data_IF_080352599095
#
_entry.id   IF_080352599095
#
_cell.length_a   1.000
_cell.length_b   1.000
_cell.length_c   1.000
_cell.angle_alpha   90.00
_cell.angle_beta   90.00
_cell.angle_gamma   90.00
#
_symmetry.space_group_name_H-M   'P 1'
#
loop_
_entity.id
_entity.type
_entity.pdbx_description
1 polymer ?
#
# COMPACT_ATOMS: atom_id res chain seq x y z
N UNK A 1 17.17 -23.45 -1.45
CA UNK A 1 16.17 -21.68 -0.58
C UNK A 1 16.11 -20.99 -1.72
N UNK A 2 14.98 -20.71 -2.12
CA UNK A 2 14.30 -18.83 -3.03
C UNK A 2 13.64 -18.53 -1.35
N UNK A 3 13.64 -17.14 -1.84
CA UNK A 3 13.39 -16.22 -0.89
C UNK A 3 12.43 -15.74 -1.87
N UNK A 4 10.92 -15.22 -1.00
CA UNK A 4 9.76 -14.70 -1.78
C UNK A 4 9.74 -13.29 -0.89
N UNK A 5 9.18 -12.50 -1.69
CA UNK A 5 8.95 -11.00 -1.14
C UNK A 5 7.58 -10.49 -0.99
N UNK A 6 7.32 -9.83 -0.35
CA UNK A 6 6.46 -8.66 -0.87
C UNK A 6 6.49 -7.04 -0.21
N UNK A 7 6.64 -6.78 -1.56
CA UNK A 7 7.25 -5.15 -1.66
C UNK A 7 6.75 -4.23 -2.26
N UNK A 8 6.30 -2.69 -1.56
CA UNK A 8 5.53 -1.88 -2.34
C UNK A 8 6.23 -0.54 -1.26
N UNK A 9 4.90 0.54 -1.85
CA UNK A 9 5.91 2.11 -1.37
C UNK A 9 4.75 2.83 -1.82
N UNK A 10 4.13 3.60 -1.01
CA UNK A 10 3.00 4.70 -1.26
C UNK A 10 3.04 6.15 0.02
N UNK A 11 2.56 6.86 -0.78
CA UNK A 11 2.24 8.14 0.12
C UNK A 11 0.66 8.36 0.43
N UNK A 12 0.61 9.48 1.46
CA UNK A 12 -0.35 10.26 0.88
C UNK A 12 -0.79 10.99 2.02
N UNK A 13 -1.58 11.79 1.72
CA UNK A 13 -1.89 12.99 3.35
C UNK A 13 -2.71 12.81 3.69
N UNK A 14 -3.11 12.92 4.81
CA UNK A 14 -3.79 13.45 6.21
C UNK A 14 -3.88 14.20 7.34
N UNK A 15 -5.01 14.35 7.99
CA UNK A 15 -5.01 15.29 9.04
C UNK A 15 -3.95 15.06 10.18
N UNK A 16 -3.11 16.03 10.99
CA UNK A 16 -2.43 15.50 11.66
C UNK A 16 -3.02 14.43 13.35
N UNK A 17 -4.39 14.85 13.20
CA UNK A 17 -4.99 13.76 14.34
C UNK A 17 -5.22 12.25 13.85
N UNK A 18 -5.32 12.19 12.30
CA UNK A 18 -5.58 10.90 11.97
C UNK A 18 -3.66 10.43 11.86
N UNK A 19 -2.73 11.20 11.69
CA UNK A 19 -1.07 10.81 11.37
C UNK A 19 -1.18 10.75 12.65
N UNK A 20 -1.77 11.21 14.18
CA UNK A 20 -0.96 10.61 15.61
C UNK A 20 -1.70 9.21 15.70
N UNK A 21 -2.54 9.27 15.54
CA UNK A 21 -3.41 7.67 15.42
C UNK A 21 -2.00 6.63 14.92
N UNK A 22 -2.23 6.90 13.54
CA UNK A 22 -0.91 5.92 12.63
C UNK A 22 0.59 6.26 14.01
N UNK A 23 0.89 6.96 14.03
CA UNK A 23 2.23 6.85 15.19
C UNK A 23 1.72 6.47 16.28
N UNK A 24 0.90 6.32 16.96
CA UNK A 24 0.66 5.40 18.04
C UNK A 24 0.09 4.06 17.65
N UNK A 25 -0.37 3.75 16.36
CA UNK A 25 -0.62 2.24 15.93
C UNK A 25 0.98 1.54 15.55
N UNK A 26 2.09 2.34 15.34
CA UNK A 26 3.16 2.11 14.80
C UNK A 26 4.20 1.54 15.94
N UNK A 27 4.18 2.66 17.19
CA UNK A 27 4.72 2.57 18.28
C UNK A 27 4.71 1.29 19.47
N UNK A 28 2.48 0.91 19.52
CA UNK A 28 1.88 0.07 19.94
C UNK A 28 2.19 -1.14 19.46
N UNK A 29 2.71 -1.61 17.85
CA UNK A 29 3.30 -2.80 17.06
C UNK A 29 4.84 -3.18 17.50
N UNK A 30 5.47 -2.00 17.55
CA UNK A 30 6.66 -2.10 17.58
C UNK A 30 6.93 -2.79 18.89
N UNK A 31 6.09 -2.00 20.51
CA UNK A 31 6.35 -2.46 21.99
C UNK A 31 5.64 -4.23 21.75
N UNK A 32 4.37 -4.02 21.53
CA UNK A 32 4.53 -5.76 21.40
C UNK A 32 4.82 -6.57 20.68
N UNK A 33 5.65 -6.31 19.62
CA UNK A 33 6.72 -7.54 18.48
C UNK A 33 7.95 -7.65 19.47
N UNK A 34 8.53 -6.18 20.22
CA UNK A 34 9.62 -6.57 20.99
C UNK A 34 9.06 -7.11 22.18
N UNK A 35 8.02 -7.49 22.89
CA UNK A 35 7.56 -8.18 24.13
C UNK A 35 8.13 -7.36 25.34
N UNK A 36 7.67 -5.81 24.90
CA UNK A 36 7.42 -4.84 25.43
C UNK A 36 6.05 -4.74 26.10
N UNK A 37 5.50 -3.84 26.97
CA UNK A 37 3.85 -3.38 27.40
C UNK A 37 3.73 -2.02 26.46
N UNK A 38 3.25 -1.60 25.01
CA UNK A 38 2.68 -0.56 25.20
C UNK A 38 2.37 0.58 26.22
N UNK A 39 2.61 2.09 26.39
CA UNK A 39 1.73 2.90 26.78
C UNK A 39 0.51 2.31 26.63
N UNK A 40 -0.97 3.10 27.62
CA UNK A 40 -1.95 3.11 27.57
C UNK A 40 -2.61 3.51 26.29
N UNK A 41 -3.20 3.23 25.75
CA UNK A 41 -3.82 4.01 24.47
C UNK A 41 -4.72 4.85 24.65
N UNK A 42 -4.91 6.23 23.76
CA UNK A 42 -5.79 6.94 23.92
C UNK A 42 -6.93 6.73 23.62
N UNK A 43 -7.60 7.93 24.51
CA UNK A 43 -9.60 7.84 23.87
C UNK A 43 -9.65 8.20 22.61
N UNK A 44 -8.80 8.74 21.82
CA UNK A 44 -9.28 8.67 20.53
C UNK A 44 -8.85 7.73 19.60
N UNK A 45 -7.44 6.79 20.02
CA UNK A 45 -7.28 5.04 19.10
C UNK A 45 -8.47 4.67 19.71
N UNK A 46 -8.48 4.09 21.38
CA UNK A 46 -10.06 3.25 21.70
C UNK A 46 -11.45 3.65 21.17
N UNK A 47 -11.56 4.84 20.19
CA UNK A 47 -12.74 5.38 19.58
C UNK A 47 -12.19 4.52 18.19
N UNK A 48 -11.12 4.74 17.49
CA UNK A 48 -11.01 3.82 16.07
C UNK A 48 -10.46 2.96 16.21
N UNK A 49 -10.11 1.92 17.85
CA UNK A 49 -10.18 0.23 17.39
C UNK A 49 -10.40 -0.14 18.91
N UNK A 50 -12.02 0.11 18.75
CA UNK A 50 -12.91 -0.30 19.93
C UNK A 50 -12.52 -2.01 20.58
N UNK A 51 -11.90 -1.67 21.43
CA UNK A 51 -11.84 -2.90 22.28
C UNK A 51 -13.03 -3.79 22.07
N UNK A 52 -12.25 -5.45 21.52
CA UNK A 52 -12.97 -6.61 21.42
C UNK A 52 -13.14 -7.22 22.75
N UNK A 53 -12.19 -7.04 23.82
CA UNK A 53 -12.25 -7.85 24.94
C UNK A 53 -12.21 -6.94 26.37
N UNK A 54 -13.11 -6.61 27.20
CA UNK A 54 -13.41 -5.94 28.45
C UNK A 54 -11.65 -5.27 29.06
N UNK A 55 -11.20 -6.80 29.16
CA UNK A 55 -9.59 -6.90 30.22
C UNK A 55 -8.13 -6.54 28.91
N UNK A 56 -8.43 -6.09 27.81
CA UNK A 56 -7.46 -6.03 26.79
C UNK A 56 -7.77 -5.18 26.33
N UNK A 57 -7.63 -3.69 26.29
CA UNK A 57 -7.72 -2.50 25.22
C UNK A 57 -7.10 -2.44 24.13
N UNK A 58 -5.98 -3.17 23.94
CA UNK A 58 -5.48 -3.29 22.51
C UNK A 58 -6.00 -4.43 21.63
N UNK A 59 -6.84 -5.53 22.45
CA UNK A 59 -7.37 -6.17 21.22
C UNK A 59 -8.37 -6.18 20.12
N UNK A 60 -8.70 -4.83 20.21
CA UNK A 60 -9.36 -3.93 19.10
C UNK A 60 -8.18 -4.34 18.10
N UNK A 61 -7.34 -3.30 17.92
CA UNK A 61 -6.20 -3.09 16.97
C UNK A 61 -5.51 -4.17 16.90
N UNK A 62 -5.17 -5.36 17.74
CA UNK A 62 -4.85 -6.86 17.56
C UNK A 62 -5.27 -7.46 16.70
N UNK A 63 -6.44 -7.24 16.52
CA UNK A 63 -7.90 -8.17 15.67
C UNK A 63 -7.55 -7.92 13.81
N UNK A 64 -6.67 -6.59 13.57
CA UNK A 64 -6.67 -6.51 11.93
C UNK A 64 -4.92 -7.12 11.81
N UNK A 65 -4.61 -8.02 12.35
CA UNK A 65 -3.22 -8.92 12.65
C UNK A 65 -3.68 -10.14 11.98
N UNK A 66 -2.77 -11.10 11.08
CA UNK A 66 -3.09 -12.43 10.32
C UNK A 66 -2.56 -13.21 12.10
N UNK A 67 -1.65 -12.81 12.61
CA UNK A 67 -0.77 -13.00 14.38
C UNK A 67 -1.06 -12.31 14.61
N UNK A 68 -1.81 -12.26 16.12
CA UNK A 68 -2.11 -11.10 17.17
C UNK A 68 -0.83 -11.35 18.38
N UNK A 69 0.02 -12.62 17.72
CA UNK A 69 0.95 -12.80 18.47
C UNK A 69 2.32 -12.14 18.70
N UNK A 70 2.26 -11.66 16.71
CA UNK A 70 3.51 -10.74 16.38
C UNK A 70 3.06 -9.73 15.14
N UNK A 71 2.45 -8.41 15.70
CA UNK A 71 1.63 -7.68 15.27
C UNK A 71 2.83 -6.78 14.82
N UNK A 72 2.77 -6.84 12.97
CA UNK A 72 3.70 -6.16 12.00
C UNK A 72 2.66 -5.71 10.95
N UNK A 73 3.53 -4.32 10.31
CA UNK A 73 2.80 -4.02 9.46
C UNK A 73 3.84 -4.39 8.15
N UNK A 74 4.85 -4.75 8.20
CA UNK A 74 5.76 -5.06 7.36
C UNK A 74 6.65 -4.02 7.05
N UNK A 75 6.57 -2.57 6.75
CA UNK A 75 7.20 -1.60 6.38
C UNK A 75 7.19 -0.50 7.64
N UNK A 76 8.52 -0.03 6.67
CA UNK A 76 9.16 1.39 7.30
C UNK A 76 8.21 2.35 7.15
N UNK A 77 8.19 3.10 7.91
CA UNK A 77 7.39 4.02 8.34
C UNK A 77 7.29 6.14 8.59
N UNK A 78 7.67 6.49 7.42
CA UNK A 78 8.16 7.98 7.36
C UNK A 78 6.54 8.73 7.80
N UNK A 79 7.00 9.96 8.40
CA UNK A 79 6.02 10.89 8.93
C UNK A 79 6.24 12.27 9.31
N UNK A 80 5.60 13.42 8.47
CA UNK A 80 5.57 14.52 8.78
C UNK A 80 4.70 15.56 7.97
N UNK A 81 5.05 16.75 8.53
CA UNK A 81 4.50 18.10 8.19
C UNK A 81 5.76 18.70 6.82
N UNK A 82 5.44 19.09 5.65
CA UNK A 82 6.23 20.01 4.81
C UNK A 82 6.20 21.84 5.31
N UNK A 83 6.54 22.16 4.95
CA UNK A 83 6.93 23.32 5.31
C UNK A 83 5.80 24.37 4.19
N UNK A 84 5.69 23.92 3.05
CA UNK A 84 4.88 24.21 1.98
C UNK A 84 3.31 24.39 2.37
N UNK A 85 3.24 23.03 2.92
CA UNK A 85 1.49 22.47 3.61
C UNK A 85 1.44 21.95 4.92
N UNK A 86 1.72 23.37 5.78
CA UNK A 86 1.76 22.69 7.44
C UNK A 86 0.40 22.16 7.70
N UNK A 87 -1.01 22.48 7.50
CA UNK A 87 -2.10 22.33 7.03
C UNK A 87 -2.24 20.39 7.44
N UNK A 88 -1.43 19.55 6.78
CA UNK A 88 -2.08 18.48 6.69
C UNK A 88 -0.34 17.80 6.65
N UNK A 89 -0.13 16.27 7.05
CA UNK A 89 0.79 15.55 7.29
C UNK A 89 0.84 14.72 6.27
N UNK A 90 1.87 14.38 5.87
CA UNK A 90 2.13 13.22 4.88
C UNK A 90 2.54 12.08 5.82
N UNK A 91 1.73 10.98 4.93
CA UNK A 91 2.40 9.67 5.59
C UNK A 91 3.04 8.57 4.57
N UNK A 92 4.36 8.14 4.42
CA UNK A 92 5.74 7.35 3.60
C UNK A 92 5.23 5.68 4.26
N UNK A 93 5.01 4.73 3.61
CA UNK A 93 4.70 3.67 4.26
C UNK A 93 5.96 2.68 2.72
N UNK A 94 6.94 2.16 2.79
CA UNK A 94 7.52 1.26 1.96
C UNK A 94 8.56 0.18 2.71
N UNK A 95 8.34 -1.02 2.03
CA UNK A 95 9.33 -2.13 2.28
C UNK A 95 9.42 -2.99 0.74
N UNK A 96 10.95 -3.81 1.21
CA UNK A 96 11.63 -4.31 0.21
C UNK A 96 11.38 -6.02 0.33
N UNK A 97 10.50 -6.19 1.19
CA UNK A 97 10.62 -7.59 1.73
C UNK A 97 9.47 -8.18 2.41
N UNK A 98 8.68 -7.29 3.24
CA UNK A 98 7.38 -8.25 3.78
C UNK A 98 6.04 -7.20 4.06
N UNK A 99 6.30 -6.31 3.46
CA UNK A 99 4.74 -5.34 2.63
C UNK A 99 3.62 -6.32 3.31
N UNK A 100 2.84 -5.79 4.32
CA UNK A 100 1.65 -6.51 5.05
C UNK A 100 0.69 -5.64 4.48
N UNK A 101 0.02 -6.06 3.20
CA UNK A 101 -1.53 -5.18 2.43
C UNK A 101 -2.57 -5.26 3.60
N UNK A 102 -2.88 -6.62 4.10
CA UNK A 102 -4.36 -6.40 4.75
C UNK A 102 -4.21 -5.60 6.30
N UNK A 103 -3.03 -5.67 7.10
CA UNK A 103 -3.23 -4.91 8.15
C UNK A 103 -2.68 -3.55 8.01
N UNK A 104 -2.17 -3.09 7.17
CA UNK A 104 -2.52 -1.88 6.59
C UNK A 104 -2.86 -1.11 5.98
N UNK A 105 -3.95 -1.93 5.06
CA UNK A 105 -5.27 -1.17 4.72
C UNK A 105 -6.25 -1.01 5.36
N UNK A 106 -6.45 -1.81 6.96
CA UNK A 106 -7.09 -1.77 8.15
C UNK A 106 -6.63 -1.11 8.44
N UNK A 107 -5.56 -0.47 9.40
CA UNK A 107 -4.98 0.46 9.89
C UNK A 107 -5.24 2.46 9.34
N UNK A 108 -5.26 1.95 7.67
CA UNK A 108 -5.83 3.16 7.19
C UNK A 108 -7.55 3.36 7.33
N UNK A 109 -8.06 2.53 7.49
CA UNK A 109 -9.79 2.31 7.03
C UNK A 109 -9.64 3.08 8.61
N UNK A 110 -9.13 2.51 9.88
CA UNK A 110 -9.74 3.50 10.99
C UNK A 110 -9.20 4.53 11.35
N UNK A 111 -7.95 4.63 11.50
CA UNK A 111 -7.27 6.02 11.76
C UNK A 111 -7.59 7.14 10.41
N UNK A 112 -8.16 6.72 9.16
CA UNK A 112 -8.04 7.63 8.40
C UNK A 112 -9.33 7.88 8.03
N UNK A 113 -10.28 8.40 8.42
CA UNK A 113 -11.73 8.16 8.32
C UNK A 113 -12.28 9.51 7.92
N UNK A 114 -11.28 10.89 8.36
CA UNK A 114 -12.06 12.19 7.78
C UNK A 114 -11.50 12.23 6.37
N UNK A 115 -10.14 11.89 6.02
CA UNK A 115 -10.01 11.80 4.68
C UNK A 115 -10.50 11.04 3.88
N UNK A 116 -10.44 9.94 3.92
CA UNK A 116 -11.23 8.96 3.26
C UNK A 116 -12.34 9.40 2.90
N UNK A 117 -13.26 10.60 3.92
CA UNK A 117 -14.04 10.75 3.34
C UNK A 117 -14.45 12.18 2.26
N UNK A 118 -13.20 12.49 1.96
CA UNK A 118 -12.30 13.44 0.98
C UNK A 118 -12.35 12.61 -0.59
N UNK A 119 -11.37 11.56 -0.51
CA UNK A 119 -11.48 10.90 -1.24
C UNK A 119 -10.40 9.37 -0.57
N UNK A 120 -10.92 8.20 -1.67
CA UNK A 120 -9.80 6.95 -1.69
C UNK A 120 -8.70 6.77 -1.25
N UNK A 121 -8.04 5.97 -0.48
CA UNK A 121 -6.70 6.45 -0.35
C UNK A 121 -6.16 4.35 -0.96
N UNK A 122 -5.52 4.21 -2.04
CA UNK A 122 -5.22 3.15 -2.39
C UNK A 122 -3.42 2.85 -2.70
N UNK A 123 -3.22 1.56 -2.48
CA UNK A 123 -1.91 1.45 -2.61
C UNK A 123 -1.60 0.04 -3.83
N UNK A 124 -0.24 0.00 -4.30
CA UNK A 124 0.01 -1.19 -5.29
C UNK A 124 1.11 -1.94 -4.56
N UNK A 125 1.38 -3.13 -4.45
CA UNK A 125 1.89 -4.48 -3.79
C UNK A 125 2.74 -5.26 -5.06
N UNK A 126 3.95 -5.43 -5.06
CA UNK A 126 4.56 -6.23 -5.95
C UNK A 126 4.89 -7.66 -4.96
N UNK A 127 4.70 -9.07 -5.70
CA UNK A 127 5.19 -10.70 -4.93
C UNK A 127 6.47 -10.69 -5.70
N UNK A 128 7.54 -10.71 -5.49
CA UNK A 128 8.76 -11.58 -6.20
C UNK A 128 9.74 -12.19 -5.25
N UNK A 129 10.37 -13.34 -6.20
CA UNK A 129 11.34 -14.24 -5.59
C UNK A 129 13.00 -14.12 -5.95
N UNK A 130 13.77 -14.56 -4.97
CA UNK A 130 15.52 -14.72 -5.52
C UNK A 130 15.67 -15.54 -6.21
N UNK A 131 14.80 -16.16 -6.66
CA UNK A 131 14.82 -17.41 -8.46
C UNK A 131 13.18 -17.56 -9.00
N UNK A 132 13.71 -17.91 -10.44
CA UNK A 132 12.60 -17.67 -11.20
C UNK A 132 11.29 -18.82 -11.23
N UNK A 133 10.50 -19.12 -9.77
CA UNK A 133 9.55 -20.02 -9.59
C UNK A 133 8.13 -19.91 -10.36
N UNK A 134 7.99 -20.92 -10.84
CA UNK A 134 6.70 -21.03 -10.94
C UNK A 134 5.66 -20.55 -10.21
N UNK A 135 4.59 -19.25 -10.25
CA UNK A 135 3.67 -18.73 -8.83
C UNK A 135 4.32 -17.89 -8.24
N UNK A 136 5.56 -17.48 -7.72
CA UNK A 136 6.10 -16.86 -7.23
C UNK A 136 6.17 -15.37 -7.80
N UNK A 137 5.45 -14.72 -8.55
CA UNK A 137 5.08 -13.58 -9.33
C UNK A 137 3.86 -13.30 -9.40
N UNK A 138 4.04 -12.05 -8.96
CA UNK A 138 2.43 -11.52 -8.90
C UNK A 138 2.24 -9.86 -8.31
N UNK A 139 1.29 -9.59 -7.15
CA UNK A 139 0.71 -8.67 -6.86
C UNK A 139 -0.67 -8.51 -6.99
N UNK A 140 -0.31 -6.93 -6.82
CA UNK A 140 -2.07 -6.30 -6.50
C UNK A 140 -2.16 -4.79 -5.95
N UNK A 141 -3.06 -4.57 -6.15
CA UNK A 141 -3.73 -2.93 -5.56
C UNK A 141 -4.99 -2.83 -4.68
N UNK A 142 -4.74 -1.86 -3.87
CA UNK A 142 -5.93 -2.04 -3.03
C UNK A 142 -6.25 -0.83 -2.74
N UNK A 143 -7.45 -0.52 -2.76
CA UNK A 143 -8.20 0.48 -2.44
C UNK A 143 -9.29 0.87 -1.33
N UNK A 144 -9.04 1.64 -0.39
CA UNK A 144 -9.52 2.09 1.09
C UNK A 144 -10.83 2.84 0.55
N UNK A 145 -12.04 3.08 1.08
CA UNK A 145 -13.02 3.63 1.26
C UNK A 145 -13.40 3.72 2.69
N UNK A 146 -14.21 4.78 3.08
CA UNK A 146 -14.38 4.66 4.55
C UNK A 146 -15.23 4.11 4.87
N UNK A 147 -16.06 2.81 4.35
CA UNK A 147 -17.10 1.94 4.43
C UNK A 147 -16.58 0.35 3.82
N UNK A 148 -15.86 0.52 2.98
CA UNK A 148 -14.96 -1.26 2.86
C UNK A 148 -13.47 -0.92 1.90
N UNK A 149 -12.88 -1.83 2.19
CA UNK A 149 -11.57 -2.34 1.28
C UNK A 149 -11.93 -3.01 0.23
N UNK A 150 -10.68 -2.65 -0.82
CA UNK A 150 -11.08 -4.02 -2.23
C UNK A 150 -9.37 -4.27 -2.58
N UNK A 151 -9.55 -5.39 -2.88
CA UNK A 151 -8.07 -6.08 -3.24
C UNK A 151 -8.55 -6.22 -4.55
N UNK A 152 -7.44 -6.40 -5.17
CA UNK A 152 -7.35 -6.65 -6.54
C UNK A 152 -6.11 -7.91 -6.49
N UNK A 153 -5.45 -8.65 -6.92
CA UNK A 153 -4.86 -9.86 -6.85
C UNK A 153 -4.05 -9.72 -8.77
N UNK A 154 -3.31 -9.73 -9.14
CA UNK A 154 -2.92 -10.09 -10.59
C UNK A 154 -3.34 -11.56 -11.35
N UNK A 155 -3.26 -12.03 -10.22
CA UNK A 155 -3.54 -13.74 -10.17
C UNK A 155 -4.98 -14.10 -10.86
N UNK A 156 -6.68 -13.46 -9.95
CA UNK A 156 -7.17 -13.97 -9.72
C UNK A 156 -7.41 -12.58 -11.25
N UNK A 157 -7.09 -11.22 -11.89
CA UNK A 157 -7.21 -10.56 -12.75
C UNK A 157 -6.82 -11.91 -13.88
N UNK A 158 -5.38 -12.35 -14.05
CA UNK A 158 -5.54 -13.54 -15.25
C UNK A 158 -5.94 -14.49 -15.14
N UNK A 159 -6.63 -15.02 -14.27
CA UNK A 159 -7.64 -16.15 -13.89
C UNK A 159 -9.32 -15.93 -14.52
N UNK A 160 -9.81 -14.67 -14.02
CA UNK A 160 -10.36 -13.68 -15.04
C UNK A 160 -10.61 -14.32 -16.41
N UNK A 161 -9.31 -13.39 -16.51
CA UNK A 161 -9.16 -13.06 -18.56
C UNK A 161 -8.67 -14.62 -18.99
N UNK A 162 -8.81 -15.36 -18.66
CA UNK A 162 -9.00 -16.88 -18.90
C UNK A 162 -9.79 -17.66 -19.23
N UNK A 163 -10.59 -17.01 -17.67
CA UNK A 163 -12.06 -17.81 -18.02
C UNK A 163 -13.14 -16.68 -19.20
N UNK A 164 -13.00 -15.86 -19.06
CA UNK A 164 -13.86 -15.34 -20.05
C UNK A 164 -13.52 -15.08 -21.45
N UNK A 165 -14.52 -14.81 -22.22
CA UNK A 165 -15.05 -15.01 -23.37
C UNK A 165 -13.93 -13.64 -24.32
N UNK A 166 -13.21 -13.84 -25.22
CA UNK A 166 -11.99 -13.30 -25.87
C UNK A 166 -12.92 -11.65 -26.50
N UNK A 167 -13.94 -12.03 -26.17
CA UNK A 167 -14.46 -10.44 -26.69
C UNK A 167 -14.16 -9.17 -25.73
N UNK A 168 -14.04 -9.56 -24.36
CA UNK A 168 -13.91 -8.48 -23.44
C UNK A 168 -12.93 -8.53 -23.02
N UNK A 169 -11.80 -8.95 -23.54
CA UNK A 169 -10.12 -8.45 -23.87
C UNK A 169 -9.94 -6.95 -23.95
N UNK A 170 -9.38 -5.96 -23.81
CA UNK A 170 -8.85 -4.94 -24.60
C UNK A 170 -7.79 -5.37 -25.49
N UNK A 171 -7.95 -4.81 -26.52
CA UNK A 171 -6.90 -5.06 -28.23
C UNK A 171 -6.00 -5.42 -27.40
N UNK A 172 -4.83 -6.30 -28.17
CA UNK A 172 -3.61 -6.73 -28.11
C UNK A 172 -3.05 -4.86 -28.45
N UNK A 173 -1.69 -4.09 -27.80
CA UNK A 173 -1.35 -3.30 -28.15
C UNK A 173 -1.83 -2.29 -27.15
N UNK A 174 -2.03 -2.41 -26.05
CA UNK A 174 -2.29 -1.25 -24.60
C UNK A 174 -1.54 -1.78 -23.33
N UNK A 175 -0.60 -2.79 -23.31
CA UNK A 175 0.39 -3.21 -22.08
C UNK A 175 1.32 -1.87 -22.23
N UNK A 176 1.52 -2.08 -20.73
CA UNK A 176 2.72 -1.13 -20.12
C UNK A 176 4.07 -1.50 -21.23
N UNK A 177 4.53 -2.12 -22.00
CA UNK A 177 5.42 -2.45 -22.38
C UNK A 177 5.11 -1.44 -23.82
N UNK A 178 4.33 -1.01 -24.54
CA UNK A 178 4.11 -0.80 -26.08
C UNK A 178 4.41 0.53 -25.89
N UNK A 179 5.56 0.86 -27.11
CA UNK A 179 5.84 1.88 -27.43
C UNK A 179 4.77 3.02 -27.81
N UNK A 180 4.22 3.68 -27.39
CA UNK A 180 3.50 5.46 -28.11
C UNK A 180 3.94 6.03 -29.17
N UNK A 181 3.74 5.91 -30.51
CA UNK A 181 4.03 6.04 -31.64
C UNK A 181 3.96 7.49 -31.91
N UNK A 182 3.84 8.65 -31.08
CA UNK A 182 4.28 9.57 -30.79
C UNK A 182 5.28 10.25 -29.34
N UNK A 183 5.35 8.89 -29.42
CA UNK A 183 6.16 9.28 -28.13
C UNK A 183 7.61 8.27 -27.73
N UNK A 184 8.50 8.21 -29.04
CA UNK A 184 9.02 7.20 -28.92
C UNK A 184 10.07 7.35 -28.19
N UNK A 185 10.34 5.81 -27.28
CA UNK A 185 11.54 5.43 -26.39
C UNK A 185 12.37 5.79 -26.58
N UNK A 186 12.92 6.53 -27.45
CA UNK A 186 14.50 6.62 -27.60
C UNK A 186 14.54 8.16 -27.06
N UNK A 187 13.83 8.96 -27.22
CA UNK A 187 13.46 10.36 -26.95
C UNK A 187 13.53 10.18 -25.42
N UNK A 188 12.65 9.37 -24.40
CA UNK A 188 12.23 9.12 -23.13
C UNK A 188 13.92 9.20 -22.94
N UNK A 189 14.42 7.65 -23.49
CA UNK A 189 15.76 7.43 -23.32
C UNK A 189 16.92 8.27 -22.93
N UNK A 190 17.18 9.31 -23.66
CA UNK A 190 17.66 10.80 -24.06
C UNK A 190 17.44 11.55 -23.12
N UNK A 191 16.32 11.61 -22.49
CA UNK A 191 16.00 12.55 -21.62
C UNK A 191 16.02 12.25 -20.13
N UNK A 192 15.94 11.05 -19.87
CA UNK A 192 15.79 10.44 -18.73
C UNK A 192 17.15 9.73 -18.45
N UNK A 193 18.24 9.73 -19.36
CA UNK A 193 19.53 9.29 -19.77
C UNK A 193 19.79 7.89 -18.62
N UNK A 194 18.26 7.23 -18.91
CA UNK A 194 18.49 5.80 -18.27
C UNK A 194 17.71 5.42 -19.69
N UNK A 195 18.87 3.58 -19.63
CA UNK A 195 18.60 2.70 -20.58
C UNK A 195 18.32 1.34 -20.52
N UNK A 196 18.45 1.38 -18.85
CA UNK A 196 18.06 -0.48 -17.85
C UNK A 196 16.69 -0.50 -17.58
N UNK A 197 15.96 0.36 -17.91
CA UNK A 197 14.70 -0.38 -17.14
C UNK A 197 13.12 1.03 -18.42
N UNK A 198 12.04 0.45 -18.40
CA UNK A 198 11.28 1.38 -19.51
C UNK A 198 10.09 1.52 -17.91
N UNK A 199 10.14 1.98 -16.56
CA UNK A 199 9.92 2.04 -15.51
C UNK A 199 9.70 3.75 -15.89
N UNK A 200 8.45 4.52 -15.38
CA UNK A 200 8.11 5.53 -15.70
C UNK A 200 8.14 6.19 -17.18
N UNK A 201 7.99 5.87 -18.24
CA UNK A 201 7.61 5.95 -19.33
C UNK A 201 6.49 5.97 -20.16
N UNK A 202 5.54 5.32 -19.61
CA UNK A 202 4.35 6.10 -19.95
C UNK A 202 3.70 7.50 -19.12
N UNK A 203 4.08 7.64 -17.65
CA UNK A 203 3.72 8.51 -17.16
C UNK A 203 4.61 9.64 -17.73
N UNK A 204 6.18 9.69 -18.14
CA UNK A 204 6.64 10.70 -18.96
C UNK A 204 5.85 11.40 -20.12
N UNK A 205 5.27 10.14 -20.49
CA UNK A 205 4.97 10.65 -22.33
C UNK A 205 3.67 11.14 -21.55
N UNK A 206 2.41 10.34 -20.86
CA UNK A 206 0.81 11.50 -20.81
C UNK A 206 1.10 12.83 -20.40
N UNK A 207 2.22 12.99 -19.27
CA UNK A 207 2.73 14.53 -18.91
C UNK A 207 2.73 15.39 -20.21
N UNK A 208 3.27 14.74 -21.71
CA UNK A 208 3.18 15.38 -22.47
C UNK A 208 2.49 15.42 -23.60
N UNK A 209 1.03 14.52 -23.29
CA UNK A 209 -0.49 14.46 -23.91
C UNK A 209 -0.74 15.32 -23.45
N UNK A 210 -0.67 16.25 -22.27
CA UNK A 210 -1.46 16.88 -21.65
C UNK A 210 -1.18 18.78 -22.17
#
# INVERSE_FOLDING_TARGET
MADSYIQGSFAFTCTHAEMALIEEAFQASFDLESGHTPADPTPEFLAAFPPKSPDDPWSGFLAIFPDSDFPTFGVDFEGGNSRERPEISTVIFYSTTDFQPDPLAALIQHCCQTTLRDAPIGFEWACSCSKPRIGEFGGGACAIFPDRIVFNNTAQMLERALNDDPNGAPPPGQGHWDELPNHPLADWQAEVTNGDTRLGYHAWATARSA
#
